data_IF_690002964169
#
_entry.id   IF_690002964169
#
_cell.length_a   1.000
_cell.length_b   1.000
_cell.length_c   1.000
_cell.angle_alpha   90.00
_cell.angle_beta   90.00
_cell.angle_gamma   90.00
#
_symmetry.space_group_name_H-M   'P 1'
#
loop_
_entity.id
_entity.type
_entity.pdbx_description
1 polymer ?
#
# COMPACT_ATOMS: atom_id res chain seq x y z
N UNK A 1 -28.82 -11.50 -15.62
CA UNK A 1 -28.21 -11.85 -16.14
C UNK A 1 -27.80 -10.22 -17.37
N UNK A 2 -28.69 -9.95 -17.88
CA UNK A 2 -29.11 -8.56 -18.48
C UNK A 2 -28.18 -7.41 -17.17
N UNK A 3 -28.80 -7.38 -16.05
CA UNK A 3 -28.20 -5.93 -15.40
C UNK A 3 -26.72 -6.01 -14.53
N UNK A 4 -26.37 -7.21 -14.44
CA UNK A 4 -24.92 -7.53 -14.36
C UNK A 4 -23.89 -6.61 -16.04
N UNK A 5 -24.38 -7.09 -16.88
CA UNK A 5 -23.76 -6.49 -18.08
C UNK A 5 -23.85 -5.13 -18.08
N UNK A 6 -24.81 -4.72 -17.80
CA UNK A 6 -24.92 -3.17 -17.45
C UNK A 6 -24.29 -2.25 -16.75
N UNK A 7 -23.64 -3.20 -15.69
CA UNK A 7 -23.25 -2.51 -14.61
C UNK A 7 -21.60 -2.35 -14.96
N UNK A 8 -20.93 -3.33 -15.92
CA UNK A 8 -19.87 -3.93 -16.23
C UNK A 8 -19.22 -2.91 -17.66
N UNK A 9 -20.48 -2.47 -17.79
CA UNK A 9 -20.41 -1.73 -18.89
C UNK A 9 -21.06 0.10 -18.72
N UNK A 10 -21.00 0.54 -17.40
CA UNK A 10 -21.62 1.72 -17.46
C UNK A 10 -20.75 2.07 -16.10
N UNK A 11 -20.14 1.55 -14.97
CA UNK A 11 -18.97 1.70 -14.74
C UNK A 11 -17.55 1.18 -14.80
N UNK A 12 -16.83 2.33 -15.04
CA UNK A 12 -15.35 1.78 -14.99
C UNK A 12 -14.51 1.35 -14.12
N UNK A 13 -15.36 0.10 -13.83
CA UNK A 13 -14.73 -0.51 -12.05
C UNK A 13 -13.36 -1.24 -12.79
N UNK A 14 -12.91 -1.54 -13.99
CA UNK A 14 -11.79 -1.53 -14.91
C UNK A 14 -10.29 -0.60 -13.84
N UNK A 15 -10.62 0.27 -14.60
CA UNK A 15 -9.70 1.42 -14.42
C UNK A 15 -8.79 1.12 -12.22
N UNK A 16 -10.44 1.22 -12.08
CA UNK A 16 -10.60 1.64 -10.84
C UNK A 16 -9.69 0.29 -9.59
N UNK A 17 -9.83 -0.90 -10.60
CA UNK A 17 -9.45 -2.37 -9.77
C UNK A 17 -7.58 -2.25 -10.09
N UNK A 18 -7.55 -1.63 -11.27
CA UNK A 18 -6.48 -1.44 -11.93
C UNK A 18 -5.43 -0.16 -11.33
N UNK A 19 -6.06 0.14 -10.69
CA UNK A 19 -5.64 1.63 -10.13
C UNK A 19 -5.13 1.17 -8.58
N UNK A 20 -5.69 0.53 -7.57
CA UNK A 20 -5.93 -0.33 -6.46
C UNK A 20 -4.98 -1.12 -7.01
N UNK A 21 -4.78 -2.41 -7.85
CA UNK A 21 -3.77 -2.88 -7.68
C UNK A 21 -2.27 -2.48 -8.10
N UNK A 22 -2.24 -1.87 -9.02
CA UNK A 22 -1.21 -1.01 -9.03
C UNK A 22 -0.43 -0.12 -8.19
N UNK A 23 -1.62 0.24 -6.91
CA UNK A 23 -0.75 1.08 -5.37
C UNK A 23 -0.42 -0.21 -4.65
N UNK A 24 -1.28 -1.12 -4.73
CA UNK A 24 -1.11 -2.25 -4.10
C UNK A 24 0.23 -2.84 -4.30
N UNK A 25 0.53 -3.77 -5.10
CA UNK A 25 2.05 -4.04 -5.98
C UNK A 25 3.03 -2.98 -5.58
N UNK A 26 2.85 -1.93 -5.97
CA UNK A 26 4.04 -1.14 -5.10
C UNK A 26 4.32 -0.64 -3.54
N UNK A 27 3.57 -0.93 -2.65
CA UNK A 27 3.20 -1.23 -1.45
C UNK A 27 3.99 -2.27 -1.10
N UNK A 28 4.03 -3.59 -1.98
CA UNK A 28 4.26 -4.72 -1.64
C UNK A 28 6.06 -4.88 -1.72
N UNK A 29 6.41 -4.39 -3.32
CA UNK A 29 7.70 -4.05 -3.93
C UNK A 29 8.52 -3.76 -2.45
N UNK A 30 7.95 -2.22 -2.08
CA UNK A 30 8.67 -1.53 -1.10
C UNK A 30 8.40 -1.56 -0.15
N UNK A 31 7.88 -2.63 0.39
CA UNK A 31 7.96 -3.39 1.30
C UNK A 31 9.11 -4.66 1.51
N UNK A 32 8.95 -5.44 0.35
CA UNK A 32 9.92 -6.46 0.19
C UNK A 32 11.49 -5.78 -0.01
N UNK A 33 11.50 -4.80 -0.69
CA UNK A 33 12.52 -3.75 -0.72
C UNK A 33 13.42 -3.65 0.93
N UNK A 34 12.47 -2.98 1.63
CA UNK A 34 13.00 -3.01 2.92
C UNK A 34 13.01 -4.21 4.09
N UNK A 35 12.63 -5.02 3.68
CA UNK A 35 12.46 -5.86 4.00
C UNK A 35 14.14 -6.89 4.60
N UNK A 36 14.14 -6.95 3.03
CA UNK A 36 15.59 -7.44 2.15
C UNK A 36 17.04 -6.77 2.94
N UNK A 37 16.78 -5.60 3.00
CA UNK A 37 17.78 -4.14 3.37
C UNK A 37 17.66 -4.34 4.98
N UNK A 38 17.00 -4.65 5.43
CA UNK A 38 16.98 -4.92 7.08
C UNK A 38 17.47 -6.07 7.62
N UNK A 39 17.97 -7.26 6.60
CA UNK A 39 18.58 -8.59 6.48
C UNK A 39 20.02 -8.28 6.25
N UNK A 40 19.73 -7.23 5.65
CA UNK A 40 21.81 -7.08 4.76
C UNK A 40 22.46 -5.90 5.45
N UNK A 41 21.87 -4.92 6.12
CA UNK A 41 21.75 -3.95 6.65
C UNK A 41 23.14 -3.80 7.35
N UNK A 42 23.72 -4.87 7.66
CA UNK A 42 25.19 -4.97 8.62
C UNK A 42 25.93 -6.12 7.87
N UNK A 43 27.35 -5.60 7.76
CA UNK A 43 27.90 -6.50 7.19
C UNK A 43 29.28 -7.04 7.97
N UNK A 44 29.00 -8.32 8.65
CA UNK A 44 28.71 -9.06 7.84
C UNK A 44 27.16 -9.76 8.61
N UNK A 45 26.58 -10.03 7.67
CA UNK A 45 24.85 -10.42 7.90
C UNK A 45 24.65 -10.79 9.67
N UNK A 46 25.47 -11.95 9.49
CA UNK A 46 25.65 -12.26 10.51
C UNK A 46 25.16 -11.26 11.94
N UNK A 47 26.03 -10.53 11.75
CA UNK A 47 26.27 -9.48 13.04
C UNK A 47 25.12 -8.94 13.63
N UNK A 48 23.85 -8.91 12.42
CA UNK A 48 22.71 -8.27 12.90
C UNK A 48 21.97 -9.56 14.06
N UNK A 49 22.23 -10.50 14.25
CA UNK A 49 21.83 -11.22 15.55
C UNK A 49 22.98 -12.30 16.74
N UNK A 50 24.37 -11.66 16.16
CA UNK A 50 25.55 -12.48 16.96
C UNK A 50 26.34 -10.69 17.23
N UNK A 51 26.20 -10.21 17.52
CA UNK A 51 26.88 -8.62 17.86
C UNK A 51 28.41 -9.49 19.20
N UNK A 52 27.96 -10.51 19.83
CA UNK A 52 29.17 -10.97 20.68
C UNK A 52 30.60 -11.41 19.96
N UNK A 53 30.09 -12.39 18.90
CA UNK A 53 31.28 -13.03 18.34
C UNK A 53 31.92 -12.57 16.84
N UNK A 54 31.16 -11.28 16.50
CA UNK A 54 31.36 -11.34 15.24
C UNK A 54 31.50 -9.98 15.18
N UNK A 55 32.83 -9.58 14.56
CA UNK A 55 33.15 -7.87 14.66
C UNK A 55 32.42 -7.61 13.64
N UNK A 56 31.51 -6.47 13.48
CA UNK A 56 30.77 -5.83 11.53
C UNK A 56 30.62 -4.30 12.03
N UNK A 57 29.80 -3.73 11.12
CA UNK A 57 29.72 -2.25 10.93
C UNK A 57 28.08 -2.57 10.43
N UNK A 58 26.91 -1.75 10.73
CA UNK A 58 25.50 -1.96 10.19
C UNK A 58 25.64 -0.63 9.73
N UNK A 59 24.62 -0.41 8.77
CA UNK A 59 24.56 0.62 8.18
C UNK A 59 23.60 1.89 9.29
N UNK A 60 22.98 2.59 8.93
CA UNK A 60 22.20 3.68 9.79
C UNK A 60 21.09 3.09 9.98
N UNK A 61 20.54 2.27 10.91
CA UNK A 61 19.45 1.84 11.02
C UNK A 61 17.97 2.73 11.26
N UNK A 62 18.77 4.30 11.87
CA UNK A 62 18.02 5.01 12.56
C UNK A 62 17.19 5.51 10.74
N UNK A 63 17.78 5.76 10.10
CA UNK A 63 17.59 6.08 8.76
C UNK A 63 16.66 5.31 8.37
N UNK A 64 17.43 4.28 8.01
CA UNK A 64 16.07 3.18 7.07
C UNK A 64 14.84 3.10 8.38
N UNK A 65 14.58 3.44 9.45
CA UNK A 65 13.43 3.21 10.65
C UNK A 65 12.54 4.60 10.01
N UNK A 66 13.30 5.88 9.75
CA UNK A 66 12.50 6.82 9.71
C UNK A 66 11.96 7.04 8.40
N UNK A 67 12.71 6.41 7.08
CA UNK A 67 12.11 6.12 5.74
C UNK A 67 11.01 5.68 5.65
N UNK A 68 11.58 4.06 6.48
CA UNK A 68 9.90 3.00 6.65
C UNK A 68 9.09 3.18 7.12
N UNK A 69 9.35 4.14 8.62
CA UNK A 69 7.97 4.95 8.85
C UNK A 69 7.34 6.04 7.93
N UNK A 70 8.01 6.98 7.05
CA UNK A 70 7.71 7.60 6.63
C UNK A 70 6.72 7.37 4.99
N UNK A 71 7.24 6.26 4.80
CA UNK A 71 6.74 5.64 3.50
C UNK A 71 5.46 4.54 4.07
N UNK A 72 5.08 4.36 5.38
CA UNK A 72 4.12 3.57 5.49
C UNK A 72 3.15 4.73 5.93
N UNK A 73 3.31 5.90 6.43
CA UNK A 73 2.28 6.90 6.56
C UNK A 73 1.94 7.49 5.39
N UNK A 74 3.02 7.47 4.23
CA UNK A 74 2.31 8.09 2.68
C UNK A 74 1.55 6.96 2.26
N UNK A 75 1.94 5.63 1.64
CA UNK A 75 1.18 4.67 1.60
C UNK A 75 -0.07 4.77 2.18
N UNK A 76 -0.66 5.14 3.67
CA UNK A 76 -1.88 5.43 3.77
C UNK A 76 -2.41 6.36 3.51
N UNK A 77 -1.77 7.66 3.20
CA UNK A 77 -2.34 8.81 2.60
C UNK A 77 -2.84 8.46 0.82
N UNK A 78 -1.72 7.97 0.93
CA UNK A 78 -2.27 7.52 -0.65
C UNK A 78 -3.57 6.62 -1.03
N UNK A 79 -3.66 5.40 -0.13
CA UNK A 79 -4.68 4.86 -0.15
C UNK A 79 -6.01 5.47 0.32
N UNK A 80 -6.23 6.10 0.76
CA UNK A 80 -6.88 6.84 1.69
C UNK A 80 -7.58 7.95 0.98
N UNK A 81 -6.46 8.77 -0.12
CA UNK A 81 -6.81 9.74 -1.26
C UNK A 81 -7.19 8.72 -2.81
N UNK A 82 -6.80 7.43 -2.58
CA UNK A 82 -6.99 6.66 -3.76
C UNK A 82 -8.66 6.78 -4.63
N UNK A 83 -9.72 7.05 -3.48
CA UNK A 83 -10.74 6.73 -3.72
C UNK A 83 -11.33 8.31 -3.84
N UNK A 84 -11.08 9.51 -3.34
CA UNK A 84 -11.37 10.48 -3.76
C UNK A 84 -11.93 11.44 -4.76
N UNK A 85 -10.44 11.25 -6.17
CA UNK A 85 -10.69 11.92 -7.23
C UNK A 85 -11.48 11.29 -8.02
N UNK A 86 -11.42 9.81 -7.81
CA UNK A 86 -12.37 8.81 -8.87
C UNK A 86 -14.15 9.47 -7.98
N UNK A 87 -13.91 9.65 -6.71
CA UNK A 87 -15.98 10.10 -6.58
C UNK A 87 -15.74 11.29 -7.02
N UNK A 88 -15.35 11.99 -7.06
CA UNK A 88 -15.29 13.26 -7.58
C UNK A 88 -15.45 13.62 -9.18
N UNK A 89 -14.75 12.60 -10.09
CA UNK A 89 -14.74 12.13 -11.56
C UNK A 89 -16.14 11.66 -12.25
N UNK A 90 -16.18 10.79 -11.40
CA UNK A 90 -17.54 10.03 -11.63
C UNK A 90 -18.88 10.54 -11.11
N UNK A 91 -19.91 11.05 -11.91
CA UNK A 91 -21.51 10.85 -11.64
C UNK A 91 -22.01 9.72 -11.13
N UNK A 92 -21.39 9.04 -9.75
CA UNK A 92 -21.77 7.96 -9.55
C UNK A 92 -23.34 7.61 -8.78
N UNK A 93 -24.16 6.96 -9.61
CA UNK A 93 -25.56 6.71 -8.96
C UNK A 93 -25.20 6.08 -7.53
N UNK A 94 -25.93 6.68 -6.51
CA UNK A 94 -26.03 6.48 -5.07
C UNK A 94 -25.80 5.05 -4.68
N UNK A 95 -26.25 4.43 -5.07
CA UNK A 95 -25.61 2.64 -4.82
C UNK A 95 -24.39 2.62 -4.74
N UNK A 96 -23.69 3.25 -5.95
CA UNK A 96 -21.88 2.73 -5.36
C UNK A 96 -21.21 3.75 -4.74
N UNK A 97 -21.62 5.04 -4.10
CA UNK A 97 -21.50 5.40 -3.44
C UNK A 97 -22.02 4.64 -2.08
N UNK A 98 -22.62 4.50 -2.16
CA UNK A 98 -22.66 3.62 -0.58
C UNK A 98 -22.10 2.25 -0.49
N UNK A 99 -21.66 1.30 -1.23
CA UNK A 99 -21.12 0.43 -1.20
C UNK A 99 -19.57 0.55 -0.79
N UNK A 100 -19.23 1.98 -1.70
CA UNK A 100 -17.70 2.04 -1.12
C UNK A 100 -17.54 2.91 0.09
N UNK A 101 -18.64 3.68 0.83
CA UNK A 101 -18.59 4.62 2.10
C UNK A 101 -19.01 3.00 2.89
N UNK A 102 -19.61 2.04 2.55
CA UNK A 102 -19.72 0.92 3.55
C UNK A 102 -18.36 -0.03 3.73
N UNK A 103 -17.37 0.07 3.08
CA UNK A 103 -16.42 -0.64 2.82
C UNK A 103 -14.82 0.29 3.49
N UNK A 104 -15.05 1.82 3.07
CA UNK A 104 -14.36 2.22 3.97
C UNK A 104 -14.89 2.62 5.12
N UNK A 105 -15.57 2.83 5.65
CA UNK A 105 -16.94 2.69 7.24
C UNK A 105 -16.37 1.34 8.02
N UNK A 106 -15.86 0.30 7.10
CA UNK A 106 -15.56 -1.06 7.88
C UNK A 106 -14.13 -1.29 8.15
N UNK A 107 -13.49 -0.49 7.25
CA UNK A 107 -12.09 -0.08 7.34
C UNK A 107 -11.57 0.38 8.35
N UNK A 108 -12.51 1.40 9.11
CA UNK A 108 -12.66 1.88 10.30
C UNK A 108 -13.58 1.49 11.68
N UNK A 109 -13.47 -0.02 11.80
CA UNK A 109 -14.31 -0.45 12.97
C UNK A 109 -13.49 -2.12 13.46
#
# INVERSE_FOLDING_TARGET
>A
MSILALYTKIFSVGSFILLSQACAVFVMIWAMVLFIGAFVICTPVQFNWDKFSTVGTCGDVRMLWAITGGLNIFSDMVIMLLPMPYLYSLSLQLYKKIGLMVTFGIGLA
#
